data_IF_589018200133
#
_entry.id   IF_589018200133
#
_cell.length_a   1.000
_cell.length_b   1.000
_cell.length_c   1.000
_cell.angle_alpha   90.00
_cell.angle_beta   90.00
_cell.angle_gamma   90.00
#
_symmetry.space_group_name_H-M   'P 1'
#
loop_
_entity.id
_entity.type
_entity.pdbx_description
1 polymer ?
#
# COMPACT_ATOMS: atom_id res chain seq x y z
N UNK A 1 16.31 -27.61 9.03
CA UNK A 1 14.77 -26.81 8.63
C UNK A 1 15.21 -25.50 8.93
N UNK A 2 15.46 -24.31 8.33
CA UNK A 2 15.34 -23.00 9.14
C UNK A 2 14.48 -22.43 8.35
N UNK A 3 13.19 -22.61 9.25
CA UNK A 3 12.17 -21.91 9.52
C UNK A 3 12.35 -20.28 10.09
N UNK A 4 12.09 -19.14 9.16
CA UNK A 4 11.73 -18.14 9.63
C UNK A 4 12.65 -16.72 9.95
N UNK A 5 13.68 -16.75 9.25
CA UNK A 5 14.07 -15.26 9.93
C UNK A 5 13.83 -14.54 8.48
N UNK A 6 13.39 -13.92 8.86
CA UNK A 6 12.30 -12.40 8.27
C UNK A 6 13.98 -12.28 7.04
N UNK A 7 14.14 -11.67 6.04
CA UNK A 7 15.49 -11.44 5.09
C UNK A 7 15.09 -10.33 5.24
N UNK A 8 16.58 -9.59 6.23
CA UNK A 8 16.51 -8.09 5.88
C UNK A 8 17.32 -7.72 4.75
N UNK A 9 16.30 -7.79 3.96
CA UNK A 9 17.34 -7.16 2.24
C UNK A 9 18.07 -6.03 2.38
N UNK A 10 17.64 -4.70 3.34
CA UNK A 10 18.24 -3.37 3.56
C UNK A 10 20.03 -3.27 3.29
N UNK A 11 20.87 -4.53 4.05
CA UNK A 11 21.84 -4.63 4.31
C UNK A 11 22.91 -5.00 2.42
N UNK A 12 21.98 -5.80 1.69
CA UNK A 12 21.68 -6.51 0.76
C UNK A 12 22.25 -5.26 -0.24
N UNK A 13 20.59 -4.48 -0.29
CA UNK A 13 20.44 -3.44 -1.19
C UNK A 13 21.87 -2.06 -0.98
N UNK A 14 22.02 -1.75 -0.12
CA UNK A 14 23.03 -0.74 0.28
C UNK A 14 24.45 -1.64 -0.06
N UNK A 15 24.86 -2.83 -0.25
CA UNK A 15 25.60 -3.17 -1.02
C UNK A 15 25.76 -3.31 -2.39
N UNK A 16 24.56 -3.85 -2.79
CA UNK A 16 24.30 -3.44 -4.73
C UNK A 16 24.13 -2.22 -5.04
N UNK A 17 23.85 -1.46 -4.23
CA UNK A 17 23.91 0.17 -4.88
C UNK A 17 25.38 0.66 -4.44
N UNK A 18 26.61 -0.31 -3.97
CA UNK A 18 27.42 0.51 -3.92
C UNK A 18 28.03 1.45 -2.86
N UNK A 19 26.74 1.77 -2.24
CA UNK A 19 26.76 2.81 -1.39
C UNK A 19 27.10 2.71 0.20
N UNK A 20 28.94 3.62 0.52
CA UNK A 20 29.12 3.39 1.57
C UNK A 20 27.73 4.22 2.47
N UNK A 21 27.65 5.51 2.33
CA UNK A 21 26.72 5.98 2.98
C UNK A 21 25.18 6.15 3.08
N UNK A 22 24.61 4.86 2.48
CA UNK A 22 23.41 4.37 2.62
C UNK A 22 22.26 5.25 2.23
N UNK A 23 22.55 6.55 1.33
CA UNK A 23 21.48 7.25 1.31
C UNK A 23 20.50 6.88 0.07
N UNK A 24 20.51 5.72 -0.35
CA UNK A 24 19.42 5.58 -1.81
C UNK A 24 18.68 4.41 -1.48
N UNK A 25 18.69 3.90 0.37
CA UNK A 25 17.66 2.85 0.57
C UNK A 25 17.46 3.56 2.07
N UNK A 26 16.21 3.19 2.04
CA UNK A 26 15.83 3.83 3.25
C UNK A 26 14.61 2.39 3.81
N UNK A 27 14.79 2.75 5.23
CA UNK A 27 14.02 1.62 6.30
C UNK A 27 12.69 2.47 6.38
N UNK A 28 11.65 1.92 5.59
CA UNK A 28 9.92 2.64 5.91
C UNK A 28 9.63 3.05 7.97
N UNK A 29 10.28 2.02 8.24
CA UNK A 29 9.88 1.81 10.04
C UNK A 29 10.44 3.11 10.23
N UNK A 30 11.49 3.53 9.66
CA UNK A 30 12.63 4.47 10.60
C UNK A 30 12.09 5.88 9.51
N UNK A 31 11.75 5.90 8.13
CA UNK A 31 12.16 7.16 7.16
C UNK A 31 10.93 6.41 6.69
N UNK A 32 9.52 7.62 7.35
CA UNK A 32 8.23 7.31 6.50
C UNK A 32 8.03 7.80 4.97
N UNK A 33 7.58 6.77 4.26
CA UNK A 33 7.36 7.61 2.33
C UNK A 33 6.81 9.16 2.13
N UNK A 34 5.79 9.96 3.14
CA UNK A 34 5.75 10.50 3.33
C UNK A 34 6.66 12.14 3.59
N UNK A 35 7.64 11.49 4.76
CA UNK A 35 8.91 12.91 4.73
C UNK A 35 9.67 12.46 3.84
N UNK A 36 9.59 10.85 2.99
CA UNK A 36 10.87 11.25 1.81
C UNK A 36 10.23 12.40 0.69
N UNK A 37 8.79 11.95 0.20
CA UNK A 37 8.35 13.17 -0.75
C UNK A 37 8.13 14.34 -0.17
N UNK A 38 8.28 14.71 1.18
CA UNK A 38 8.49 16.25 1.83
C UNK A 38 9.50 17.31 1.55
N UNK A 39 10.26 16.13 1.80
CA UNK A 39 11.98 16.37 2.31
C UNK A 39 12.75 16.64 0.93
N UNK A 40 12.83 14.67 0.95
CA UNK A 40 13.80 14.56 0.11
C UNK A 40 13.72 14.69 -1.25
N UNK A 41 12.52 14.73 -1.66
CA UNK A 41 11.71 15.11 -2.91
C UNK A 41 12.08 16.33 -3.18
N UNK A 42 11.04 17.21 -1.90
CA UNK A 42 11.82 18.65 -1.97
C UNK A 42 13.11 19.47 -2.32
N UNK A 43 13.92 18.68 -1.51
CA UNK A 43 15.06 19.29 -1.69
C UNK A 43 15.86 19.28 -3.20
N UNK A 44 15.37 17.96 -3.59
CA UNK A 44 16.05 17.84 -4.97
C UNK A 44 15.33 18.76 -6.27
N UNK A 45 13.73 19.31 -5.86
CA UNK A 45 13.51 20.15 -6.66
C UNK A 45 13.68 21.22 -6.19
N UNK A 46 14.01 21.68 -5.55
CA UNK A 46 14.76 22.96 -5.04
C UNK A 46 16.10 23.31 -5.58
N UNK A 47 17.29 21.80 -5.61
CA UNK A 47 17.99 22.29 -6.37
C UNK A 47 18.09 21.95 -7.92
N UNK A 48 16.97 21.41 -8.73
CA UNK A 48 17.06 21.88 -10.08
C UNK A 48 16.00 22.89 -10.43
N UNK A 49 15.11 23.57 -9.68
CA UNK A 49 15.25 24.84 -9.82
C UNK A 49 15.80 25.80 -9.87
N UNK A 50 16.77 25.49 -9.04
CA UNK A 50 17.97 27.01 -8.85
C UNK A 50 18.67 27.15 -9.98
N UNK A 51 18.45 25.40 -11.02
CA UNK A 51 19.38 25.47 -12.07
C UNK A 51 20.25 24.49 -12.28
N UNK A 52 20.67 23.63 -10.88
CA UNK A 52 21.11 22.05 -11.53
C UNK A 52 20.60 21.34 -11.97
N UNK A 53 21.11 20.93 -13.11
CA UNK A 53 20.85 20.17 -14.39
C UNK A 53 20.72 18.71 -13.93
N UNK A 54 22.07 18.37 -12.95
CA UNK A 54 21.88 16.89 -12.50
C UNK A 54 20.97 16.61 -11.67
N UNK A 55 20.76 17.74 -10.73
CA UNK A 55 19.19 17.31 -9.85
C UNK A 55 17.36 17.41 -10.90
N UNK A 56 17.77 18.26 -11.79
CA UNK A 56 16.74 18.47 -12.65
C UNK A 56 16.07 17.02 -13.14
N UNK A 57 17.35 16.34 -13.81
CA UNK A 57 17.58 14.72 -14.56
C UNK A 57 17.12 13.49 -13.73
N UNK A 58 17.82 13.64 -12.40
CA UNK A 58 17.72 12.84 -11.59
C UNK A 58 15.64 12.48 -11.07
N UNK A 59 15.39 13.94 -10.89
CA UNK A 59 14.04 14.07 -10.71
C UNK A 59 13.08 13.49 -11.63
N UNK A 60 13.63 13.92 -13.13
CA UNK A 60 12.34 13.49 -14.23
C UNK A 60 13.17 11.83 -14.14
N UNK A 61 13.88 11.27 -13.97
CA UNK A 61 14.26 9.57 -14.55
C UNK A 61 14.20 9.06 -13.34
N UNK A 62 13.77 9.80 -11.62
CA UNK A 62 13.61 8.86 -10.97
C UNK A 62 12.73 7.52 -10.60
N UNK A 63 13.01 6.19 -10.05
CA UNK A 63 12.43 5.34 -9.90
C UNK A 63 12.20 4.79 -8.60
N UNK A 64 11.07 4.59 -8.12
CA UNK A 64 11.18 3.57 -7.14
C UNK A 64 11.30 2.14 -6.45
N UNK A 65 11.70 1.70 -5.77
CA UNK A 65 11.80 0.37 -5.85
C UNK A 65 11.23 0.09 -4.07
N UNK A 66 9.76 -1.11 -4.34
CA UNK A 66 9.81 -1.21 -2.73
C UNK A 66 9.50 -2.45 -2.32
N UNK A 67 10.45 -2.88 -1.37
CA UNK A 67 11.00 -3.84 -0.81
C UNK A 67 9.49 -4.64 0.37
N UNK A 68 8.38 -5.19 0.24
CA UNK A 68 7.22 -5.27 1.07
C UNK A 68 6.14 -5.96 0.71
N UNK A 69 4.84 -6.29 1.27
CA UNK A 69 4.13 -6.83 0.98
C UNK A 69 3.17 -5.18 0.47
N UNK A 70 1.70 -6.38 -0.27
CA UNK A 70 0.61 -4.85 -0.76
C UNK A 70 0.49 -3.86 0.13
N UNK A 71 0.32 -3.74 1.15
CA UNK A 71 0.05 -2.64 2.34
C UNK A 71 0.62 -1.90 2.47
N UNK A 72 2.33 -1.95 2.46
CA UNK A 72 3.61 -1.65 2.03
C UNK A 72 3.68 -0.74 0.34
N UNK A 73 3.48 -1.13 -0.28
CA UNK A 73 3.37 -0.52 -1.29
C UNK A 73 2.03 0.58 -1.97
N UNK A 74 0.93 -0.05 -1.26
CA UNK A 74 0.38 0.86 -1.66
C UNK A 74 0.66 2.18 -0.85
N UNK A 75 1.18 2.19 0.50
CA UNK A 75 1.45 3.34 1.62
C UNK A 75 2.07 4.10 0.79
N UNK A 76 3.18 3.43 -0.32
CA UNK A 76 4.50 4.18 -0.76
C UNK A 76 3.38 4.70 -1.81
N UNK A 77 2.43 4.22 -2.65
CA UNK A 77 1.88 5.01 -4.01
C UNK A 77 0.63 5.86 -3.69
N UNK A 78 0.55 5.49 -2.69
CA UNK A 78 -0.29 6.83 -1.87
C UNK A 78 0.17 8.09 -1.29
N UNK A 79 1.22 8.04 -1.15
CA UNK A 79 2.27 9.24 -0.74
C UNK A 79 2.71 9.73 -1.77
N UNK A 80 2.99 9.29 -3.19
CA UNK A 80 3.76 9.64 -4.45
C UNK A 80 2.49 10.23 -5.07
N UNK A 81 1.60 9.84 -4.77
CA UNK A 81 0.14 9.92 -5.23
C UNK A 81 -0.23 11.81 -5.11
N UNK A 82 -0.13 12.26 -3.99
CA UNK A 82 -0.40 13.63 -3.63
C UNK A 82 0.71 14.01 -4.32
N UNK A 83 2.15 13.72 -4.90
CA UNK A 83 2.47 14.73 -6.10
C UNK A 83 1.69 14.79 -7.29
N UNK A 84 0.80 13.77 -7.66
CA UNK A 84 -0.58 14.48 -8.46
C UNK A 84 -1.58 15.36 -8.33
N UNK A 85 -2.02 14.98 -6.89
CA UNK A 85 -2.97 16.10 -6.09
C UNK A 85 -2.36 17.56 -6.52
N UNK A 86 -1.32 17.54 -6.13
CA UNK A 86 -0.42 18.93 -5.88
C UNK A 86 0.13 19.63 -7.36
N UNK A 87 -0.03 18.79 -7.99
CA UNK A 87 0.74 19.04 -9.83
C UNK A 87 1.82 19.41 -9.86
N UNK A 88 2.66 18.38 -8.88
CA UNK A 88 4.37 18.05 -8.92
C UNK A 88 4.89 16.92 -9.49
N UNK A 89 4.71 16.96 -11.07
CA UNK A 89 5.08 15.91 -12.00
C UNK A 89 6.46 16.13 -12.33
N UNK A 90 7.02 15.20 -12.80
CA UNK A 90 6.35 13.79 -12.66
C UNK A 90 6.41 12.84 -11.39
N UNK A 91 5.16 11.88 -11.43
CA UNK A 91 5.32 11.20 -10.19
C UNK A 91 6.05 9.93 -10.86
N UNK A 92 6.91 9.41 -9.62
CA UNK A 92 7.93 7.97 -9.99
C UNK A 92 7.72 6.94 -9.87
N UNK A 93 7.41 6.57 -11.38
CA UNK A 93 7.04 5.18 -11.35
C UNK A 93 7.53 4.26 -10.22
N UNK A 94 6.81 3.16 -9.72
CA UNK A 94 7.15 2.10 -8.69
C UNK A 94 7.07 1.18 -9.01
N UNK A 95 8.33 -0.18 -8.82
CA UNK A 95 8.85 -1.15 -8.71
C UNK A 95 8.51 -1.98 -7.90
N UNK A 96 8.36 -3.53 -7.29
CA UNK A 96 7.97 -4.19 -6.33
C UNK A 96 8.69 -5.42 -6.53
N UNK A 97 9.13 -5.56 -4.99
CA UNK A 97 9.93 -6.73 -4.27
C UNK A 97 9.17 -7.45 -3.11
N UNK A 98 8.51 -8.13 -3.81
CA UNK A 98 7.98 -9.25 -3.32
C UNK A 98 7.84 -9.88 -2.12
N UNK A 99 8.02 -9.21 -0.64
CA UNK A 99 8.44 -9.80 0.43
C UNK A 99 7.19 -10.29 1.90
N UNK A 100 5.77 -10.11 1.11
CA UNK A 100 4.78 -9.91 1.78
C UNK A 100 4.05 -11.17 1.38
N UNK A 101 2.60 -11.72 1.60
CA UNK A 101 2.16 -13.18 1.77
C UNK A 101 1.15 -13.11 0.43
N UNK A 102 0.50 -11.99 0.61
CA UNK A 102 -0.47 -11.79 -0.87
C UNK A 102 0.47 -10.17 -0.81
N UNK A 103 0.86 -11.01 -2.24
CA UNK A 103 1.84 -9.68 -3.22
C UNK A 103 0.48 -9.56 -4.36
N UNK A 104 -0.54 -9.01 -4.78
CA UNK A 104 -1.10 -9.08 -5.48
C UNK A 104 -0.47 -7.93 -6.58
N UNK A 105 -0.32 -6.66 -6.08
CA UNK A 105 0.10 -6.32 -6.93
C UNK A 105 1.75 -6.61 -8.19
N UNK A 106 2.34 -7.54 -7.20
CA UNK A 106 3.30 -7.63 -8.26
C UNK A 106 3.16 -8.66 -9.25
N UNK A 107 2.09 -9.43 -8.52
CA UNK A 107 1.91 -10.49 -9.66
C UNK A 107 1.23 -10.07 -10.98
N UNK A 108 0.09 -9.10 -11.00
CA UNK A 108 -0.27 -8.32 -11.61
C UNK A 108 0.83 -7.50 -12.79
N UNK A 109 1.76 -6.54 -12.16
CA UNK A 109 2.61 -6.57 -12.86
C UNK A 109 4.01 -7.20 -13.31
N UNK A 110 3.76 -8.15 -12.96
CA UNK A 110 4.88 -9.46 -13.14
C UNK A 110 6.32 -9.77 -12.60
N UNK A 111 6.42 -9.09 -11.20
CA UNK A 111 7.29 -8.86 -10.31
C UNK A 111 7.85 -9.95 -9.65
N UNK A 112 6.48 -11.01 -9.83
CA UNK A 112 6.61 -12.23 -9.21
C UNK A 112 5.26 -12.74 -8.09
N UNK A 113 5.35 -13.80 -7.39
CA UNK A 113 4.53 -14.13 -6.37
C UNK A 113 5.60 -14.16 -4.73
N UNK A 114 6.81 -13.92 -5.31
CA UNK A 114 7.45 -13.94 -4.00
C UNK A 114 8.74 -13.77 -4.12
N UNK A 115 9.87 -13.60 -3.40
CA UNK A 115 11.25 -13.08 -3.36
C UNK A 115 11.83 -14.54 -3.49
N UNK A 116 12.50 -14.87 -4.29
CA UNK A 116 13.43 -16.29 -4.38
C UNK A 116 14.43 -16.27 -3.10
N UNK A 117 14.87 -17.76 -2.50
CA UNK A 117 15.77 -17.57 -1.77
C UNK A 117 17.46 -17.27 -2.41
N UNK A 118 17.64 -17.08 -3.72
CA UNK A 118 18.95 -16.96 -4.19
C UNK A 118 19.01 -15.19 -4.03
N UNK A 119 18.72 -14.77 -3.04
CA UNK A 119 18.04 -13.13 -2.92
C UNK A 119 19.62 -12.05 -3.45
N UNK A 120 20.87 -12.64 -3.36
CA UNK A 120 21.34 -11.45 -4.44
C UNK A 120 21.36 -11.62 -5.60
N UNK A 121 21.16 -12.71 -6.39
CA UNK A 121 20.79 -12.72 -7.56
C UNK A 121 19.57 -12.38 -8.02
N UNK A 122 18.28 -12.83 -7.38
CA UNK A 122 17.24 -11.81 -7.31
C UNK A 122 17.17 -10.34 -7.23
N UNK A 123 17.61 -9.83 -5.97
CA UNK A 123 17.86 -8.01 -6.22
C UNK A 123 18.35 -8.19 -7.27
N UNK A 124 19.53 -8.25 -8.10
CA UNK A 124 20.43 -7.91 -9.05
C UNK A 124 19.02 -7.92 -9.98
N UNK A 125 18.53 -9.21 -10.30
CA UNK A 125 17.91 -8.64 -11.05
C UNK A 125 16.35 -7.94 -11.35
N UNK A 126 16.02 -7.94 -10.21
CA UNK A 126 15.09 -6.80 -10.00
C UNK A 126 15.71 -5.56 -10.12
N UNK A 127 16.65 -5.55 -10.10
CA UNK A 127 17.26 -3.93 -9.91
C UNK A 127 17.06 -4.21 -11.69
N UNK A 128 17.77 -4.72 -12.59
CA UNK A 128 17.83 -4.52 -13.94
C UNK A 128 16.22 -4.23 -14.46
N UNK A 129 15.20 -5.38 -14.19
CA UNK A 129 14.03 -5.08 -14.59
C UNK A 129 13.61 -3.46 -13.89
N UNK A 130 13.60 -2.92 -13.26
CA UNK A 130 12.89 -1.40 -12.45
C UNK A 130 14.02 -0.51 -13.46
N UNK A 131 15.33 -1.12 -13.83
CA UNK A 131 15.76 -0.02 -14.66
C UNK A 131 15.21 0.64 -16.17
N UNK A 132 15.45 -1.31 -16.84
CA UNK A 132 15.22 -0.91 -17.77
C UNK A 132 13.74 -1.65 -18.30
N UNK A 133 12.71 -1.91 -17.72
CA UNK A 133 11.59 -2.56 -17.84
C UNK A 133 10.65 -1.58 -18.34
N UNK A 134 9.54 -1.47 -18.69
CA UNK A 134 8.78 -0.65 -19.24
C UNK A 134 7.69 0.29 -17.77
N UNK A 135 6.98 1.33 -17.98
CA UNK A 135 6.40 1.80 -17.23
C UNK A 135 4.85 1.49 -17.86
N UNK A 136 3.96 1.08 -16.82
CA UNK A 136 2.47 0.47 -16.96
C UNK A 136 1.82 1.56 -16.27
N UNK A 137 0.65 1.92 -16.37
CA UNK A 137 -0.46 2.52 -15.70
C UNK A 137 -1.02 2.01 -14.96
N UNK A 138 -1.38 2.37 -13.66
CA UNK A 138 -2.02 1.33 -12.58
C UNK A 138 -3.08 2.82 -12.51
N UNK A 139 -4.30 2.23 -11.75
CA UNK A 139 -5.69 2.44 -11.98
C UNK A 139 -5.76 2.80 -10.15
N UNK A 140 -5.76 4.18 -9.55
CA UNK A 140 -6.11 4.20 -8.47
C UNK A 140 -8.22 4.65 -7.84
N UNK A 141 -7.98 3.72 -7.13
CA UNK A 141 -9.54 3.87 -6.42
C UNK A 141 -10.01 4.62 -5.17
N UNK A 142 -10.26 5.83 -5.28
CA UNK A 142 -10.46 6.98 -4.06
C UNK A 142 -11.82 6.23 -3.32
N UNK A 143 -11.98 5.97 -2.38
CA UNK A 143 -12.71 5.23 -1.39
C UNK A 143 -13.34 6.34 -0.38
N UNK A 144 -14.48 6.65 -0.03
CA UNK A 144 -15.17 6.95 0.87
C UNK A 144 -16.03 6.56 1.71
N UNK A 145 -15.84 6.16 3.18
CA UNK A 145 -16.34 5.67 4.13
C UNK A 145 -16.98 6.54 4.90
N UNK A 146 -18.61 6.51 4.75
CA UNK A 146 -19.26 7.07 6.44
C UNK A 146 -19.82 6.09 6.83
N UNK A 147 -19.82 6.61 8.32
CA UNK A 147 -20.48 5.31 9.29
C UNK A 147 -21.19 6.64 10.68
N UNK A 148 -22.65 6.31 10.55
CA UNK A 148 -22.75 7.13 12.22
C UNK A 148 -22.25 6.64 13.35
N UNK A 149 -22.22 7.59 13.94
CA UNK A 149 -21.33 7.96 15.54
C UNK A 149 -22.47 7.60 16.48
N UNK A 150 -21.78 5.69 16.13
CA UNK A 150 -22.35 4.91 17.66
C UNK A 150 -21.48 5.52 18.78
N UNK A 151 -21.70 5.27 19.83
CA UNK A 151 -21.50 6.27 21.29
C UNK A 151 -20.44 5.24 21.84
N UNK A 152 -19.15 5.79 21.39
CA UNK A 152 -17.71 5.31 22.22
C UNK A 152 -16.81 5.32 21.41
N UNK A 153 -15.81 6.54 21.74
CA UNK A 153 -14.74 6.59 20.34
C UNK A 153 -13.82 5.56 20.96
N UNK A 154 -14.07 4.31 19.89
CA UNK A 154 -13.07 3.43 20.12
C UNK A 154 -11.85 3.99 18.81
N UNK A 155 -11.04 4.01 19.47
CA UNK A 155 -9.83 4.74 18.35
C UNK A 155 -9.57 3.16 17.54
N UNK A 156 -9.88 3.96 16.12
CA UNK A 156 -9.52 2.55 15.03
C UNK A 156 -7.83 2.60 15.00
N UNK A 157 -7.58 1.61 14.31
CA UNK A 157 -6.44 1.11 14.12
C UNK A 157 -6.57 1.34 12.67
N UNK A 158 -6.17 2.11 11.79
CA UNK A 158 -6.46 2.87 10.35
C UNK A 158 -5.36 2.03 9.56
N UNK A 159 -5.68 1.32 8.39
CA UNK A 159 -4.56 1.06 7.89
C UNK A 159 -4.25 2.31 6.96
N UNK A 160 -2.78 2.35 6.70
CA UNK A 160 -2.08 3.59 6.02
C UNK A 160 -2.86 3.91 4.45
N UNK A 161 -3.85 2.91 3.96
CA UNK A 161 -4.74 3.90 2.94
C UNK A 161 -6.09 4.30 3.56
N UNK A 162 -6.08 4.48 4.61
CA UNK A 162 -7.31 5.14 4.80
C UNK A 162 -7.20 6.36 6.09
N UNK A 163 -7.54 7.17 5.77
CA UNK A 163 -7.57 8.38 6.99
C UNK A 163 -8.81 8.80 7.22
N UNK A 164 -9.20 9.32 8.79
CA UNK A 164 -9.67 10.21 9.70
C UNK A 164 -10.14 11.37 8.46
N UNK A 165 -11.20 12.16 7.98
CA UNK A 165 -11.70 12.67 7.41
C UNK A 165 -12.43 14.21 8.54
N UNK A 166 -13.18 13.61 9.28
CA UNK A 166 -13.77 14.23 10.47
C UNK A 166 -15.58 14.07 10.82
N UNK A 167 -15.89 14.67 11.34
CA UNK A 167 -17.44 14.43 11.57
C UNK A 167 -18.04 15.70 10.43
N UNK A 168 -18.92 15.13 9.20
CA UNK A 168 -19.25 15.56 8.96
C UNK A 168 -20.98 15.59 8.62
N UNK A 169 -22.21 16.65 8.61
CA UNK A 169 -23.10 16.51 8.82
C UNK A 169 -23.60 16.59 7.06
N UNK A 170 -24.90 15.66 7.09
CA UNK A 170 -25.66 15.20 5.61
C UNK A 170 -26.52 16.46 5.17
N UNK A 171 -25.96 17.26 4.03
CA UNK A 171 -26.97 18.18 3.40
C UNK A 171 -28.19 17.26 3.06
N UNK A 172 -29.14 17.58 3.31
CA UNK A 172 -30.74 17.07 2.77
C UNK A 172 -31.02 17.94 1.60
N UNK A 173 -30.87 16.79 0.74
CA UNK A 173 -31.56 16.83 -0.51
C UNK A 173 -32.54 17.27 -0.65
N UNK A 174 -33.60 17.80 0.92
CA UNK A 174 -34.35 18.29 0.33
C UNK A 174 -35.97 17.73 0.17
N UNK A 175 -36.07 16.14 -0.13
CA UNK A 175 -36.84 15.29 -0.61
C UNK A 175 -37.46 14.43 0.12
N UNK A 176 -36.51 14.49 1.52
CA UNK A 176 -37.27 13.34 2.75
C UNK A 176 -38.14 14.45 3.78
N UNK A 177 -39.38 14.56 4.02
CA UNK A 177 -39.48 15.22 5.25
C UNK A 177 -39.60 14.49 6.58
N UNK A 178 -38.01 14.80 7.18
CA UNK A 178 -37.92 13.98 8.70
C UNK A 178 -36.98 14.66 9.13
N UNK A 179 -36.52 15.25 10.51
CA UNK A 179 -36.03 15.59 11.30
C UNK A 179 -34.92 14.41 11.80
N UNK A 180 -33.82 14.61 11.11
CA UNK A 180 -32.43 14.01 11.93
C UNK A 180 -31.46 14.62 11.06
N UNK A 181 -30.66 15.19 12.33
CA UNK A 181 -28.97 15.53 11.91
C UNK A 181 -28.30 14.25 12.37
N UNK A 182 -28.16 13.59 11.63
CA UNK A 182 -27.33 12.45 12.35
C UNK A 182 -25.96 12.61 11.72
N UNK A 183 -24.88 13.31 12.70
CA UNK A 183 -23.57 13.47 12.68
C UNK A 183 -22.94 11.79 12.59
N UNK A 184 -22.04 12.18 11.11
CA UNK A 184 -21.38 10.48 10.89
C UNK A 184 -20.08 11.31 10.33
N UNK A 185 -19.39 9.83 11.12
CA UNK A 185 -17.48 9.82 11.11
C UNK A 185 -17.61 9.26 9.68
N UNK A 186 -16.48 10.33 8.74
CA UNK A 186 -15.80 9.95 7.23
C UNK A 186 -14.74 9.77 7.03
N UNK A 187 -14.49 8.55 6.44
CA UNK A 187 -13.01 8.12 6.18
C UNK A 187 -12.97 8.50 4.56
N UNK A 188 -11.58 8.35 4.39
CA UNK A 188 -11.01 8.10 2.79
C UNK A 188 -9.88 7.61 2.82
N UNK A 189 -9.73 6.93 1.44
CA UNK A 189 -8.41 6.69 1.21
C UNK A 189 -8.21 6.35 -0.18
N UNK A 190 -7.22 5.86 -0.47
CA UNK A 190 -6.86 5.04 -1.74
C UNK A 190 -6.51 3.26 -1.98
N UNK A 191 -6.90 3.31 -2.51
CA UNK A 191 -6.62 1.22 -2.94
C UNK A 191 -6.46 1.26 -4.31
N UNK A 192 -5.67 0.01 -4.35
CA UNK A 192 -5.26 -0.37 -5.78
C UNK A 192 -5.21 -1.77 -6.48
N UNK A 193 -5.86 -2.52 -5.17
CA UNK A 193 -6.12 -3.83 -5.62
C UNK A 193 -7.49 -4.09 -5.11
N UNK A 194 -8.08 -4.40 -4.25
CA UNK A 194 -9.87 -4.91 -4.14
C UNK A 194 -10.17 -3.94 -2.82
N UNK A 195 -11.56 -3.50 -2.69
CA UNK A 195 -12.22 -2.94 -1.27
C UNK A 195 -13.50 -3.94 -1.03
N UNK A 196 -13.95 -4.26 0.01
CA UNK A 196 -15.09 -5.65 0.45
C UNK A 196 -15.32 -5.46 2.14
N UNK A 197 -16.54 -5.43 1.80
CA UNK A 197 -17.22 -5.41 2.86
C UNK A 197 -18.42 -6.49 3.12
N UNK A 198 -18.74 -6.84 4.47
CA UNK A 198 -19.65 -7.99 5.15
C UNK A 198 -18.81 -9.40 5.08
N UNK A 199 -19.29 -10.15 4.43
CA UNK A 199 -18.38 -11.51 4.63
C UNK A 199 -17.48 -11.91 4.40
N UNK A 200 -16.62 -11.41 3.49
CA UNK A 200 -15.59 -11.41 2.76
C UNK A 200 -14.36 -10.75 4.00
N UNK A 201 -14.93 -9.46 3.48
CA UNK A 201 -14.17 -8.68 4.82
C UNK A 201 -13.87 -9.39 6.26
N UNK A 202 -15.04 -9.85 6.91
CA UNK A 202 -14.91 -10.55 8.31
C UNK A 202 -14.02 -11.93 8.00
N UNK A 203 -13.89 -12.62 7.27
CA UNK A 203 -13.04 -13.59 6.88
C UNK A 203 -11.73 -12.93 6.77
N UNK A 204 -11.31 -12.36 5.43
CA UNK A 204 -10.01 -11.57 5.85
C UNK A 204 -9.81 -11.11 7.20
N UNK A 205 -10.74 -10.58 7.74
CA UNK A 205 -10.17 -9.85 9.37
C UNK A 205 -9.95 -10.92 9.98
N UNK A 206 -10.72 -11.93 9.90
CA UNK A 206 -10.66 -13.04 11.21
C UNK A 206 -9.05 -13.86 11.08
N UNK A 207 -8.60 -13.67 9.59
CA UNK A 207 -6.99 -14.10 9.02
C UNK A 207 -6.15 -13.30 9.61
N UNK A 208 -6.44 -11.64 9.70
CA UNK A 208 -5.52 -11.00 10.08
C UNK A 208 -4.95 -11.16 11.42
N UNK A 209 -6.43 -11.19 12.60
CA UNK A 209 -6.35 -11.06 13.86
C UNK A 209 -5.20 -12.14 13.93
N UNK A 210 -5.40 -14.14 13.38
CA UNK A 210 -5.12 -15.03 13.37
C UNK A 210 -3.49 -14.53 12.95
N UNK A 211 -2.85 -14.18 12.49
CA UNK A 211 -1.58 -14.06 12.01
C UNK A 211 -0.72 -12.83 12.81
N UNK A 212 -1.56 -12.37 13.48
CA UNK A 212 -1.22 -11.32 14.88
C UNK A 212 -0.81 -12.11 15.99
N UNK A 213 -1.74 -12.67 16.54
CA UNK A 213 -1.99 -13.97 17.69
C UNK A 213 -1.22 -14.88 17.33
N UNK A 214 -1.40 -15.57 16.13
CA UNK A 214 -0.61 -16.81 15.84
C UNK A 214 0.53 -16.50 14.77
N UNK A 215 1.36 -15.75 14.66
CA UNK A 215 2.70 -16.12 13.11
C UNK A 215 2.78 -16.96 12.86
N UNK A 216 3.16 -17.92 13.20
CA UNK A 216 3.76 -19.56 13.20
C UNK A 216 2.52 -19.84 12.21
N UNK A 217 1.33 -19.77 12.32
CA UNK A 217 0.41 -20.28 11.64
C UNK A 217 0.08 -19.65 10.53
N UNK A 218 0.66 -18.55 9.93
CA UNK A 218 0.68 -17.49 9.22
C UNK A 218 1.50 -17.32 8.34
N UNK A 219 2.43 -18.29 8.30
CA UNK A 219 4.04 -17.99 7.79
C UNK A 219 4.60 -18.56 6.72
N UNK A 220 3.47 -19.32 5.98
CA UNK A 220 3.55 -19.55 4.91
C UNK A 220 2.51 -19.66 3.53
N UNK A 221 2.36 -19.63 2.25
CA UNK A 221 1.88 -19.59 1.31
C UNK A 221 0.48 -20.52 1.27
N UNK A 222 1.16 -21.57 1.71
CA UNK A 222 0.13 -22.98 1.83
C UNK A 222 -0.55 -23.15 3.35
N UNK A 223 -0.36 -23.03 3.95
CA UNK A 223 -0.72 -22.90 5.60
C UNK A 223 -1.77 -21.31 4.87
N UNK A 224 -1.69 -20.49 5.40
CA UNK A 224 -2.13 -19.35 4.74
C UNK A 224 -3.45 -19.85 4.19
N UNK A 225 -3.23 -20.43 2.65
CA UNK A 225 -4.62 -21.34 1.83
C UNK A 225 -5.36 -22.24 2.61
N UNK A 226 -4.71 -22.86 3.40
CA UNK A 226 -5.59 -24.05 4.31
C UNK A 226 -6.73 -23.33 5.00
N UNK A 227 -5.88 -21.90 5.87
CA UNK A 227 -6.34 -21.58 7.08
C UNK A 227 -7.78 -20.34 6.26
N UNK A 228 -7.45 -19.65 5.31
CA UNK A 228 -8.70 -19.21 4.51
C UNK A 228 -9.31 -19.79 3.90
N UNK A 229 -9.40 -21.53 3.49
CA UNK A 229 -10.39 -22.22 3.41
C UNK A 229 -11.16 -22.66 4.44
N UNK A 230 -10.77 -23.21 5.46
CA UNK A 230 -11.29 -23.77 6.72
C UNK A 230 -12.08 -22.69 7.88
N UNK A 231 -11.66 -20.89 7.34
CA UNK A 231 -12.38 -20.36 7.72
C UNK A 231 -13.47 -19.89 6.49
N UNK A 232 -13.37 -20.03 5.66
CA UNK A 232 -14.14 -19.97 4.50
C UNK A 232 -15.26 -21.34 4.50
N UNK A 233 -15.30 -22.16 5.02
CA UNK A 233 -15.99 -23.27 5.15
C UNK A 233 -17.40 -23.37 5.75
N UNK A 234 -17.50 -22.61 6.96
CA UNK A 234 -18.11 -22.37 7.82
C UNK A 234 -19.38 -21.51 7.69
N UNK A 235 -19.82 -20.72 7.00
CA UNK A 235 -20.99 -19.79 6.94
C UNK A 235 -21.75 -19.16 5.50
N UNK A 236 -22.88 -19.33 5.67
CA UNK A 236 -23.71 -19.52 4.31
C UNK A 236 -23.56 -18.13 3.34
N UNK A 237 -23.30 -18.48 2.32
CA UNK A 237 -23.03 -17.34 1.09
C UNK A 237 -24.34 -16.36 0.67
N UNK A 238 -23.70 -14.99 1.04
CA UNK A 238 -24.49 -14.30 0.30
C UNK A 238 -23.39 -13.25 -0.75
N UNK A 239 -23.96 -13.03 -1.91
CA UNK A 239 -23.47 -12.73 -2.77
C UNK A 239 -24.25 -11.47 -3.09
N UNK A 240 -23.94 -10.46 -2.56
CA UNK A 240 -23.98 -8.87 -3.30
C UNK A 240 -23.32 -8.35 -4.47
N UNK A 241 -24.52 -8.65 -5.60
CA UNK A 241 -24.28 -8.19 -6.68
C UNK A 241 -24.44 -6.88 -6.60
N UNK A 242 -23.04 -5.62 -7.23
CA UNK A 242 -23.36 -4.11 -7.12
C UNK A 242 -24.14 -4.06 -8.37
N UNK A 243 -25.27 -3.95 -8.87
CA UNK A 243 -25.83 -3.65 -10.38
C UNK A 243 -25.73 -2.25 -10.21
N UNK A 244 -25.21 -1.72 -11.24
CA UNK A 244 -24.79 -0.52 -12.02
C UNK A 244 -26.24 -0.02 -12.49
N UNK A 245 -27.07 0.58 -12.09
CA UNK A 245 -28.10 1.64 -12.74
C UNK A 245 -27.21 2.53 -13.41
N UNK A 246 -27.69 2.62 -15.03
CA UNK A 246 -27.70 3.56 -16.01
C UNK A 246 -26.96 4.64 -16.21
#
# INVERSE_FOLDING_TARGET
>A
MNCGRSVDVEPLFRELLAQEDGEQVFDITVVKPSAFVEYGLGCLEQLADSGDHSARSVRNNLRVMVAGGDGTVGWVLGCLGELYVQNRGPVPPVAVIPLGTGNDLSRSFGWGASFPFSWKAAAKRSLYKAILGTVSCLDSWHIVVSMPEEGEEQELDLPHSLRHLGECTFYDDGTAEGELSETVCCFDGVFYNYFSIGMDAQVAYGFHQLRDEKPFLASGPLSNKDTLASKGGSLHSVLVTLNYGD
#
